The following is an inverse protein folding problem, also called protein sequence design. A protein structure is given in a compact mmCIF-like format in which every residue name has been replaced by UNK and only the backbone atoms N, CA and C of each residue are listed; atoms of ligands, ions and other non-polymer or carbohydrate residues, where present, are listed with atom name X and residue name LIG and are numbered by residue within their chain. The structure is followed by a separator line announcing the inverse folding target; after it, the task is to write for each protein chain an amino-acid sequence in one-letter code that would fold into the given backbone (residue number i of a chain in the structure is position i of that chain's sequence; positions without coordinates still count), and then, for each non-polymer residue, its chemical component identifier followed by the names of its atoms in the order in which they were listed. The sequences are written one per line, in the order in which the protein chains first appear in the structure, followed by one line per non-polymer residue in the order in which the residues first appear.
data_IF_498259865545
#
_entry.id   IF_498259865545
#
_cell.length_a   1.000
_cell.length_b   1.000
_cell.length_c   1.000
_cell.angle_alpha   90.00
_cell.angle_beta   90.00
_cell.angle_gamma   90.00
#
_symmetry.space_group_name_H-M   'P 1'
#
loop_
_entity.id
_entity.type
_entity.pdbx_description
1 polymer ?
#
# COMPACT_ATOMS: atom_id res chain seq x y z
N UNK A 1 0.03 14.42 13.84
CA UNK A 1 0.51 15.29 13.34
C UNK A 1 -0.16 16.62 12.00
N UNK A 2 -0.98 15.92 11.22
CA UNK A 2 -1.50 17.52 10.64
C UNK A 2 -2.42 18.27 11.41
N UNK A 3 -3.73 17.32 12.38
CA UNK A 3 -4.46 18.32 12.71
C UNK A 3 -3.42 19.47 13.87
N UNK A 4 -1.74 18.73 14.82
CA UNK A 4 -1.55 19.63 15.45
C UNK A 4 -0.91 20.76 14.66
N UNK A 5 -0.60 20.24 13.24
CA UNK A 5 0.10 21.25 12.41
C UNK A 5 -0.92 22.38 11.97
N UNK A 6 -2.51 22.25 11.84
CA UNK A 6 -3.09 23.10 11.55
C UNK A 6 -3.45 23.91 13.21
N UNK A 7 -3.76 23.72 14.32
CA UNK A 7 -3.76 23.80 15.46
C UNK A 7 -2.59 24.98 15.39
N UNK A 8 -1.32 24.25 15.38
CA UNK A 8 -0.32 25.31 14.90
C UNK A 8 -0.60 26.63 14.49
N UNK A 9 -1.18 26.61 13.01
CA UNK A 9 -1.34 28.20 12.45
C UNK A 9 -2.77 28.55 13.26
N UNK A 10 -3.49 28.23 13.84
CA UNK A 10 -4.39 29.26 14.28
C UNK A 10 -3.78 29.64 15.65
N UNK A 11 -3.28 29.24 16.31
CA UNK A 11 -2.06 29.93 17.79
C UNK A 11 -1.20 31.13 16.86
N UNK A 12 -0.88 31.14 15.62
CA UNK A 12 0.11 32.03 14.97
C UNK A 12 -1.04 33.01 14.63
N UNK A 13 -2.24 33.12 14.63
CA UNK A 13 -2.65 34.09 14.07
C UNK A 13 -3.78 34.00 12.77
N UNK A 14 -3.72 33.11 12.14
CA UNK A 14 -3.95 32.49 10.59
C UNK A 14 -5.55 31.89 11.14
N UNK A 15 -7.05 32.83 10.57
CA UNK A 15 -7.98 32.84 11.04
C UNK A 15 -8.71 31.63 9.77
N UNK A 16 -8.88 30.46 10.11
CA UNK A 16 -9.47 29.37 9.11
C UNK A 16 -10.52 30.01 8.05
N UNK A 17 -11.12 30.70 8.33
CA UNK A 17 -11.92 31.35 7.39
C UNK A 17 -11.67 31.57 6.29
N UNK A 18 -10.21 32.29 6.44
CA UNK A 18 -9.30 33.23 5.12
C UNK A 18 -8.24 31.95 4.47
N UNK A 19 -8.99 30.38 4.94
CA UNK A 19 -8.47 29.28 4.03
C UNK A 19 -9.02 29.12 2.86
N UNK A 20 -8.75 29.64 1.26
CA UNK A 20 -9.49 29.30 0.37
C UNK A 20 -9.57 27.90 -0.22
N UNK A 21 -8.23 27.06 0.21
CA UNK A 21 -8.01 26.02 -0.08
C UNK A 21 -7.19 25.00 0.48
N UNK A 22 -7.26 23.79 0.84
CA UNK A 22 -5.87 22.92 1.48
C UNK A 22 -5.46 21.61 0.27
N UNK A 23 -4.56 21.42 -0.05
CA UNK A 23 -4.04 20.15 -0.71
C UNK A 23 -2.96 19.39 0.41
N UNK A 24 -3.25 17.96 0.47
CA UNK A 24 -2.62 16.64 1.09
C UNK A 24 -1.97 16.27 0.18
N UNK A 25 -0.83 16.17 0.87
CA UNK A 25 0.41 15.73 0.44
C UNK A 25 0.90 14.53 1.76
N UNK A 26 1.21 13.18 0.89
CA UNK A 26 1.56 12.22 1.56
C UNK A 26 2.69 10.67 1.10
N UNK A 27 2.95 9.95 2.25
CA UNK A 27 4.45 9.34 1.27
C UNK A 27 3.30 8.31 0.55
N UNK A 28 3.58 7.90 -0.77
CA UNK A 28 3.13 7.07 -1.76
C UNK A 28 3.05 5.56 -1.39
N UNK A 29 2.41 4.77 -1.90
CA UNK A 29 2.92 3.38 -1.99
C UNK A 29 2.57 3.01 -1.02
N UNK A 30 1.75 3.10 0.38
CA UNK A 30 1.33 2.99 1.71
C UNK A 30 0.08 1.78 1.39
N UNK A 31 0.15 0.49 1.82
CA UNK A 31 -0.66 -0.54 1.46
C UNK A 31 -1.40 -0.22 2.99
N UNK A 32 -2.72 -0.08 3.21
CA UNK A 32 -3.69 -0.42 4.21
C UNK A 32 -4.89 -1.49 4.11
N UNK A 33 -4.92 -2.56 4.88
CA UNK A 33 -5.68 -3.91 4.89
C UNK A 33 -6.61 -3.18 5.34
N UNK A 34 -8.05 -2.88 5.08
CA UNK A 34 -9.35 -2.26 5.86
C UNK A 34 -10.11 -3.80 5.77
N UNK A 35 -11.13 -3.85 6.71
CA UNK A 35 -12.36 -4.43 6.80
C UNK A 35 -13.70 -4.14 5.98
N UNK A 36 -14.63 -4.91 6.05
CA UNK A 36 -15.86 -4.59 5.62
C UNK A 36 -16.21 -3.04 6.24
N UNK A 37 -15.99 -2.89 7.30
CA UNK A 37 -16.82 -1.78 7.97
C UNK A 37 -15.46 -0.55 7.95
N UNK A 38 -14.59 -1.11 7.03
CA UNK A 38 -13.42 -0.18 6.69
C UNK A 38 -12.35 0.41 8.09
N UNK A 39 -12.17 -0.70 8.94
CA UNK A 39 -11.33 -0.75 9.98
C UNK A 39 -9.80 -1.22 9.82
N UNK A 40 -8.91 -0.68 9.62
CA UNK A 40 -7.56 -0.99 9.60
C UNK A 40 -7.26 -2.49 10.69
N UNK A 41 -6.86 -4.11 9.88
CA UNK A 41 -6.32 -4.79 10.56
C UNK A 41 -5.25 -5.12 11.03
N UNK A 42 -4.49 -3.81 10.30
CA UNK A 42 -2.70 -3.86 10.72
C UNK A 42 -2.26 -2.64 10.38
N UNK A 43 -1.41 -2.69 11.07
CA UNK A 43 -0.25 -1.56 10.95
C UNK A 43 0.11 -1.22 9.11
N UNK A 44 0.29 -0.10 8.55
CA UNK A 44 -0.13 0.21 7.00
C UNK A 44 1.33 -0.42 7.07
N UNK A 45 1.62 -1.02 5.37
CA UNK A 45 2.79 -1.76 4.95
C UNK A 45 3.48 -0.15 4.17
N UNK A 46 4.46 0.65 4.59
CA UNK A 46 5.04 1.62 3.61
C UNK A 46 5.77 1.67 2.45
N UNK A 47 5.95 2.41 1.82
CA UNK A 47 6.91 2.30 0.67
C UNK A 47 8.49 1.92 0.66
N UNK A 48 8.79 2.20 2.59
CA UNK A 48 10.32 1.78 2.63
C UNK A 48 10.02 0.60 3.00
N UNK A 49 8.91 -0.26 3.11
CA UNK A 49 9.41 -1.97 3.63
C UNK A 49 9.98 -3.04 2.62
N UNK A 50 11.06 -3.59 2.80
CA UNK A 50 11.55 -4.25 2.32
C UNK A 50 11.31 -5.86 2.73
N UNK A 51 10.05 -6.39 3.16
CA UNK A 51 9.60 -7.82 3.05
C UNK A 51 9.24 -8.01 1.77
N UNK A 52 10.10 -9.32 1.68
CA UNK A 52 9.71 -9.65 0.09
C UNK A 52 8.83 -11.61 0.38
N UNK A 53 8.26 -11.91 -0.35
CA UNK A 53 7.87 -13.08 -0.13
C UNK A 53 8.31 -13.64 -1.98
N UNK A 54 9.00 -15.25 -1.08
CA UNK A 54 9.16 -16.07 -2.46
C UNK A 54 8.03 -15.92 -3.73
N UNK A 55 8.37 -15.51 -5.22
CA UNK A 55 7.10 -16.00 -6.05
C UNK A 55 6.70 -17.62 -6.28
N UNK A 56 5.31 -17.32 -6.49
CA UNK A 56 4.54 -17.89 -5.76
C UNK A 56 4.16 -19.39 -7.27
N UNK A 57 4.68 -18.68 -7.99
CA UNK A 57 5.06 -20.26 -9.11
C UNK A 57 3.43 -20.47 -9.58
N UNK A 58 2.45 -19.12 -9.59
CA UNK A 58 1.07 -19.99 -10.17
C UNK A 58 0.79 -19.34 -11.55
N UNK A 59 1.84 -18.56 -12.01
CA UNK A 59 2.07 -18.17 -13.34
C UNK A 59 1.29 -19.91 -14.13
N UNK A 60 0.22 -19.76 -15.30
CA UNK A 60 0.15 -20.71 -16.18
C UNK A 60 1.82 -21.05 -17.17
N UNK A 61 2.39 -22.63 -17.53
CA UNK A 61 2.98 -22.50 -17.85
C UNK A 61 3.34 -21.98 -19.41
N UNK A 62 2.22 -21.35 -20.03
CA UNK A 62 2.53 -20.60 -21.47
C UNK A 62 3.02 -19.33 -21.23
N UNK A 63 2.74 -18.37 -20.11
CA UNK A 63 2.91 -16.74 -19.61
C UNK A 63 4.69 -17.45 -18.99
N UNK A 64 4.98 -18.34 -18.35
CA UNK A 64 6.13 -18.46 -18.01
C UNK A 64 7.44 -18.29 -19.45
N UNK A 65 7.07 -19.08 -20.46
CA UNK A 65 7.57 -19.87 -21.60
C UNK A 65 7.52 -18.01 -22.34
N UNK A 66 6.40 -17.39 -22.47
CA UNK A 66 6.56 -16.20 -23.42
C UNK A 66 7.62 -15.22 -22.29
N UNK A 67 7.61 -14.92 -20.62
CA UNK A 67 8.36 -14.05 -20.25
C UNK A 67 9.78 -14.95 -20.22
N UNK A 68 10.01 -15.63 -20.47
CA UNK A 68 11.36 -16.26 -20.77
C UNK A 68 12.02 -16.29 -22.04
N UNK A 69 11.25 -16.25 -23.33
CA UNK A 69 11.59 -15.27 -24.24
C UNK A 69 11.86 -14.18 -24.84
N UNK A 70 10.92 -13.49 -23.53
CA UNK A 70 11.09 -12.07 -23.97
C UNK A 70 12.31 -11.39 -22.94
N UNK A 71 12.74 -12.57 -21.95
CA UNK A 71 13.83 -12.85 -21.09
C UNK A 71 13.43 -11.31 -19.79
N UNK A 72 12.52 -11.09 -19.88
CA UNK A 72 11.39 -10.55 -18.72
C UNK A 72 11.10 -11.11 -17.46
N UNK A 73 11.38 -12.85 -17.32
CA UNK A 73 11.17 -13.23 -16.38
C UNK A 73 11.40 -13.06 -15.22
N UNK A 74 12.78 -12.29 -15.13
CA UNK A 74 13.23 -12.21 -13.82
C UNK A 74 12.85 -10.88 -13.08
N UNK A 75 11.98 -9.90 -13.99
CA UNK A 75 11.33 -9.09 -13.22
C UNK A 75 9.95 -9.31 -12.65
N UNK A 76 9.36 -10.12 -13.64
CA UNK A 76 7.97 -10.82 -12.98
C UNK A 76 8.27 -11.35 -11.70
N UNK A 77 9.18 -12.59 -11.93
CA UNK A 77 9.61 -12.92 -10.22
C UNK A 77 9.75 -11.68 -9.14
N UNK A 78 10.51 -10.65 -9.81
CA UNK A 78 10.80 -9.64 -8.62
C UNK A 78 9.69 -8.48 -8.24
N UNK A 79 8.79 -8.47 -9.04
CA UNK A 79 7.30 -8.03 -9.00
C UNK A 79 6.11 -8.66 -8.26
N UNK A 80 6.41 -10.07 -8.42
CA UNK A 80 5.53 -11.13 -7.53
C UNK A 80 6.00 -10.99 -5.76
N UNK A 81 7.53 -11.20 -5.93
CA UNK A 81 7.99 -11.01 -4.87
C UNK A 81 7.95 -9.90 -3.54
N UNK A 82 7.88 -8.60 -4.06
CA UNK A 82 7.59 -7.76 -3.60
C UNK A 82 6.27 -7.02 -2.98
N UNK A 83 5.12 -7.96 -3.89
CA UNK A 83 3.55 -7.75 -3.37
C UNK A 83 3.39 -8.26 -2.11
N UNK A 84 2.42 -6.93 -1.74
CA UNK A 84 2.11 -6.90 -0.18
C UNK A 84 1.60 -8.36 0.28
N UNK A 85 0.46 -8.41 -0.71
CA UNK A 85 -1.00 -9.28 -1.16
C UNK A 85 0.20 -10.86 -0.81
N UNK A 86 1.52 -10.77 -1.68
CA UNK A 86 1.75 -11.86 -1.70
C UNK A 86 2.41 -12.32 -0.09
N UNK A 87 3.02 -11.29 0.12
CA UNK A 87 3.58 -11.62 1.54
C UNK A 87 2.90 -11.83 3.20
N UNK A 88 1.64 -11.35 2.77
CA UNK A 88 0.07 -11.56 3.89
C UNK A 88 -0.03 -12.83 3.79
N UNK A 89 -0.40 -13.07 2.58
CA UNK A 89 -1.16 -14.82 1.90
C UNK A 89 -0.08 -15.79 2.83
N UNK A 90 1.21 -15.63 2.77
CA UNK A 90 2.43 -16.59 3.76
C UNK A 90 2.24 -16.43 5.27
N UNK A 91 2.49 -15.06 5.60
CA UNK A 91 2.64 -14.61 6.85
C UNK A 91 1.51 -14.80 7.61
N UNK A 92 0.55 -13.87 7.31
CA UNK A 92 -0.62 -13.40 8.12
C UNK A 92 -2.17 -13.69 6.83
N UNK A 93 -1.90 -15.06 6.99
CA UNK A 93 -3.37 -15.51 6.02
C UNK A 93 -4.51 -14.89 6.88
N UNK A 94 -4.76 -14.71 7.79
CA UNK A 94 -6.30 -14.37 8.61
C UNK A 94 -6.09 -13.30 8.47
N UNK A 95 -5.05 -12.08 8.24
CA UNK A 95 -5.66 -10.39 7.80
C UNK A 95 -6.05 -10.88 6.19
N UNK A 96 -4.95 -11.43 5.47
CA UNK A 96 -5.74 -11.23 4.05
C UNK A 96 -7.20 -12.09 3.90
N UNK A 97 -7.29 -13.14 5.04
CA UNK A 97 -9.13 -13.37 4.38
C UNK A 97 -10.05 -12.75 5.13
N UNK A 98 -9.79 -11.40 6.03
CA UNK A 98 -10.36 -10.63 6.60
C UNK A 98 -10.29 -9.01 5.57
N UNK A 99 -9.31 -9.18 4.87
CA UNK A 99 -9.09 -7.78 4.25
C UNK A 99 -10.07 -7.63 3.36
N UNK A 100 -10.76 -6.87 3.30
CA UNK A 100 -12.35 -6.69 2.00
C UNK A 100 -11.65 -5.14 1.03
N UNK A 101 -10.81 -4.70 1.67
CA UNK A 101 -10.34 -3.30 1.01
C UNK A 101 -8.59 -2.66 1.15
N UNK A 102 -8.03 -2.89 0.04
CA UNK A 102 -6.94 -2.76 -0.40
C UNK A 102 -6.65 -1.18 -0.07
N UNK A 103 -6.64 -0.13 0.50
CA UNK A 103 -6.41 1.17 0.61
C UNK A 103 -5.09 1.81 0.12
N UNK A 104 -5.00 2.04 -0.74
CA UNK A 104 -3.09 3.19 -1.37
C UNK A 104 -3.90 4.62 -0.69
N UNK A 105 -2.51 5.44 0.34
CA UNK A 105 -2.48 6.48 0.81
C UNK A 105 -1.36 7.67 -0.20
N UNK A 106 -2.19 8.57 -0.73
CA UNK A 106 -3.48 9.20 -0.16
C UNK A 106 -3.86 8.96 -0.86
N UNK A 107 -5.52 8.62 -0.71
CA UNK A 107 -6.54 7.84 -1.77
C UNK A 107 -6.61 8.31 -2.88
N UNK A 108 -6.52 7.74 -3.75
CA UNK A 108 -7.48 7.20 -4.62
C UNK A 108 -8.32 5.48 -4.77
#
# INVERSE_FOLDING_TARGET
MLSQSCQGLWVQGVDPAEIAAVVVTTQRATVINLDELGQPLRPAIIWTDQRRAPPRGRLPWLWRMLFTLLRIRPIVENLEAETEANWLERHQPEVLAQTAHFLLYPGI
#
